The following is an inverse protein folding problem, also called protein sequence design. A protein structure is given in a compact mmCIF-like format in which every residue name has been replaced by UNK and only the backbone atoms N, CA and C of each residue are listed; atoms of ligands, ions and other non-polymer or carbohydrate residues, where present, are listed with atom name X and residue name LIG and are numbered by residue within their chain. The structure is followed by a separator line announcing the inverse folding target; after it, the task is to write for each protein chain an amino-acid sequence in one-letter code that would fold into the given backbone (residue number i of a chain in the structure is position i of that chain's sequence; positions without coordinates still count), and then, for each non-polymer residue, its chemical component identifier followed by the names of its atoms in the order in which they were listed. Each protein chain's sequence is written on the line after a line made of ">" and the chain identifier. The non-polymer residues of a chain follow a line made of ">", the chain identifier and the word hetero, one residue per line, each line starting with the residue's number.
data_IF_463250802847
#
_entry.id   IF_463250802847
#
_cell.length_a   1.000
_cell.length_b   1.000
_cell.length_c   1.000
_cell.angle_alpha   90.00
_cell.angle_beta   90.00
_cell.angle_gamma   90.00
#
_symmetry.space_group_name_H-M   'P 1'
#
loop_
_entity.id
_entity.type
_entity.pdbx_description
1 polymer ?
2 non-polymer ?
3 non-polymer ?
4 water ?
#
# COMPACT_ATOMS: atom_id res chain seq x y z
N UNK A 1 9.07 -4.55 -5.66
CA UNK A 1 9.12 -6.04 -5.72
C UNK A 1 7.79 -6.66 -5.31
N UNK A 2 7.71 -7.99 -5.37
CA UNK A 2 6.49 -8.73 -5.05
C UNK A 2 6.32 -8.81 -3.55
N UNK A 3 5.33 -8.09 -3.02
CA UNK A 3 5.07 -8.04 -1.61
C UNK A 3 3.94 -8.95 -1.21
N UNK A 4 4.09 -9.66 -0.10
CA UNK A 4 2.97 -10.51 0.35
C UNK A 4 1.86 -9.61 0.94
N UNK A 5 0.62 -10.06 0.80
CA UNK A 5 -0.55 -9.25 1.18
C UNK A 5 -1.15 -9.70 2.50
N UNK A 6 -2.47 -9.79 2.57
CA UNK A 6 -3.20 -10.17 3.79
C UNK A 6 -3.28 -11.67 4.02
N UNK A 7 -2.88 -12.44 3.00
CA UNK A 7 -2.75 -13.89 3.05
C UNK A 7 -1.40 -14.24 2.45
N UNK A 8 -0.79 -15.30 2.97
CA UNK A 8 0.60 -15.57 2.57
C UNK A 8 0.85 -16.06 1.13
N UNK A 9 -0.21 -16.38 0.42
CA UNK A 9 -0.18 -16.86 -0.96
C UNK A 9 -0.64 -15.82 -1.98
N UNK A 10 -0.77 -14.55 -1.56
CA UNK A 10 -1.12 -13.47 -2.46
C UNK A 10 -0.04 -12.42 -2.39
N UNK A 11 0.36 -11.94 -3.57
CA UNK A 11 1.40 -10.92 -3.74
C UNK A 11 0.95 -9.82 -4.67
N UNK A 12 1.55 -8.63 -4.50
CA UNK A 12 1.38 -7.58 -5.46
C UNK A 12 2.72 -6.92 -5.73
N UNK A 13 2.95 -6.53 -6.97
CA UNK A 13 4.12 -5.74 -7.36
C UNK A 13 3.54 -4.61 -8.22
N UNK A 14 4.27 -3.48 -8.33
CA UNK A 14 3.70 -2.34 -9.03
C UNK A 14 4.65 -1.54 -9.87
N UNK A 15 4.07 -0.70 -10.75
CA UNK A 15 4.79 0.27 -11.59
C UNK A 15 4.16 1.62 -11.32
N UNK A 16 4.96 2.64 -10.96
CA UNK A 16 4.44 3.95 -10.68
C UNK A 16 4.07 4.62 -12.00
N UNK A 17 2.94 5.27 -12.11
CA UNK A 17 2.61 5.99 -13.38
C UNK A 17 2.75 7.51 -13.11
N UNK A 18 3.85 8.09 -13.59
CA UNK A 18 4.12 9.53 -13.38
C UNK A 18 3.01 10.48 -13.84
N UNK A 19 2.33 10.15 -14.93
CA UNK A 19 1.28 11.01 -15.45
C UNK A 19 0.14 11.18 -14.46
N UNK A 20 -0.33 10.07 -13.88
CA UNK A 20 -1.45 10.11 -12.94
C UNK A 20 -0.95 10.09 -11.49
N UNK A 21 0.36 9.93 -11.34
CA UNK A 21 0.98 9.87 -10.04
C UNK A 21 0.34 8.77 -9.18
N UNK A 22 0.04 7.63 -9.82
CA UNK A 22 -0.61 6.49 -9.16
C UNK A 22 0.11 5.17 -9.51
N UNK A 23 0.14 4.23 -8.57
CA UNK A 23 0.75 2.92 -8.81
C UNK A 23 -0.20 1.98 -9.57
N UNK A 24 0.31 1.38 -10.65
CA UNK A 24 -0.43 0.33 -11.35
C UNK A 24 0.02 -0.98 -10.70
N UNK A 25 -0.94 -1.75 -10.15
CA UNK A 25 -0.66 -2.96 -9.41
C UNK A 25 -1.01 -4.24 -10.13
N UNK A 26 -0.07 -5.19 -10.16
CA UNK A 26 -0.34 -6.58 -10.59
C UNK A 26 -0.52 -7.44 -9.31
N UNK A 27 -1.18 -8.58 -9.48
CA UNK A 27 -1.43 -9.53 -8.39
C UNK A 27 -1.08 -10.95 -8.80
N UNK A 28 -0.57 -11.72 -7.82
CA UNK A 28 -0.23 -13.12 -8.04
C UNK A 28 -0.88 -13.91 -6.92
N UNK A 29 -1.53 -15.02 -7.31
CA UNK A 29 -2.04 -16.03 -6.39
C UNK A 29 -1.21 -17.29 -6.59
N UNK A 30 -0.41 -17.63 -5.57
CA UNK A 30 0.50 -18.73 -5.61
C UNK A 30 -0.23 -19.98 -5.10
N UNK A 31 -0.24 -21.02 -5.96
CA UNK A 31 -0.95 -22.25 -5.67
C UNK A 31 -0.13 -23.44 -6.14
N UNK A 32 -0.10 -24.54 -5.38
CA UNK A 32 0.57 -25.76 -5.89
C UNK A 32 0.07 -26.24 -7.25
N UNK A 33 -1.22 -26.02 -7.52
CA UNK A 33 -1.83 -26.44 -8.78
C UNK A 33 -1.46 -25.55 -9.96
N UNK A 34 -0.85 -24.39 -9.71
CA UNK A 34 -0.49 -23.49 -10.79
C UNK A 34 -0.74 -22.06 -10.42
N UNK A 35 0.29 -21.24 -10.52
CA UNK A 35 0.14 -19.86 -10.09
C UNK A 35 -0.66 -19.01 -11.10
N UNK A 36 -1.38 -18.03 -10.58
CA UNK A 36 -2.22 -17.17 -11.41
C UNK A 36 -1.87 -15.70 -11.21
N UNK A 37 -1.61 -15.00 -12.32
CA UNK A 37 -1.35 -13.56 -12.28
C UNK A 37 -2.61 -12.79 -12.77
N UNK A 38 -2.85 -11.63 -12.21
CA UNK A 38 -3.97 -10.79 -12.61
C UNK A 38 -3.42 -9.39 -13.01
N UNK A 39 -3.82 -8.91 -14.20
CA UNK A 39 -3.43 -7.57 -14.68
C UNK A 39 -1.94 -7.28 -14.40
N UNK A 40 -1.05 -8.17 -14.85
CA UNK A 40 0.34 -7.99 -14.45
C UNK A 40 1.12 -6.87 -15.15
N UNK A 41 1.65 -5.97 -14.33
CA UNK A 41 2.63 -4.98 -14.74
C UNK A 41 3.98 -5.69 -14.89
N UNK A 42 4.98 -4.98 -15.38
CA UNK A 42 6.27 -5.59 -15.63
C UNK A 42 6.89 -6.21 -14.39
N UNK A 43 7.46 -7.40 -14.52
CA UNK A 43 8.17 -8.04 -13.42
C UNK A 43 9.65 -7.68 -13.49
N UNK A 44 10.24 -7.30 -12.35
CA UNK A 44 11.68 -7.03 -12.29
C UNK A 44 12.45 -8.35 -12.35
N UNK A 45 13.75 -8.25 -12.52
CA UNK A 45 14.60 -9.44 -12.54
C UNK A 45 14.40 -10.21 -11.21
N UNK A 46 14.45 -9.49 -10.09
CA UNK A 46 14.22 -10.12 -8.77
C UNK A 46 12.88 -10.82 -8.71
N UNK A 47 11.88 -10.17 -9.27
CA UNK A 47 10.51 -10.67 -9.22
C UNK A 47 10.39 -11.97 -10.03
N UNK A 48 11.05 -12.02 -11.18
CA UNK A 48 11.06 -13.24 -11.97
C UNK A 48 11.69 -14.40 -11.24
N UNK A 49 12.81 -14.13 -10.56
CA UNK A 49 13.48 -15.20 -9.82
C UNK A 49 12.56 -15.70 -8.71
N UNK A 50 11.89 -14.77 -8.04
CA UNK A 50 10.96 -15.13 -6.99
C UNK A 50 9.77 -15.94 -7.52
N UNK A 51 9.17 -15.42 -8.58
CA UNK A 51 8.05 -16.11 -9.21
C UNK A 51 8.41 -17.52 -9.73
N UNK A 52 9.57 -17.67 -10.37
CA UNK A 52 10.03 -19.00 -10.84
C UNK A 52 10.24 -19.92 -9.63
N UNK A 53 10.82 -19.38 -8.57
CA UNK A 53 11.01 -20.17 -7.36
C UNK A 53 9.68 -20.59 -6.73
N UNK A 54 8.64 -19.79 -6.90
CA UNK A 54 7.29 -20.09 -6.41
C UNK A 54 6.51 -21.02 -7.35
N UNK A 55 7.12 -21.38 -8.46
CA UNK A 55 6.55 -22.32 -9.40
C UNK A 55 6.11 -21.81 -10.77
N UNK A 56 6.43 -20.57 -11.08
CA UNK A 56 6.10 -20.01 -12.39
C UNK A 56 4.68 -19.47 -12.54
N UNK A 57 4.10 -19.69 -13.71
CA UNK A 57 2.74 -19.17 -13.96
C UNK A 57 1.96 -19.99 -14.99
N UNK A 58 0.74 -20.40 -14.61
CA UNK A 58 -0.10 -21.18 -15.54
C UNK A 58 -1.25 -20.38 -16.16
N UNK A 59 -1.70 -19.33 -15.47
CA UNK A 59 -2.73 -18.44 -15.99
C UNK A 59 -2.41 -16.99 -15.72
N UNK A 60 -2.74 -16.16 -16.71
CA UNK A 60 -2.82 -14.70 -16.56
C UNK A 60 -4.30 -14.36 -16.85
N UNK A 61 -4.93 -13.62 -15.94
CA UNK A 61 -6.29 -13.13 -16.12
C UNK A 61 -6.20 -11.63 -16.32
N UNK A 62 -6.87 -11.12 -17.37
CA UNK A 62 -6.91 -9.68 -17.66
C UNK A 62 -8.33 -9.22 -17.46
N UNK A 63 -8.52 -8.18 -16.66
CA UNK A 63 -9.86 -7.69 -16.35
C UNK A 63 -10.46 -6.86 -17.46
N UNK A 64 -9.60 -6.20 -18.25
CA UNK A 64 -10.06 -5.37 -19.34
C UNK A 64 -8.89 -5.08 -20.25
N UNK A 65 -9.19 -4.63 -21.47
CA UNK A 65 -8.17 -4.35 -22.48
C UNK A 65 -7.13 -3.31 -22.13
N UNK A 66 -7.48 -2.36 -21.29
CA UNK A 66 -6.50 -1.34 -20.84
C UNK A 66 -5.51 -1.88 -19.81
N UNK A 67 -5.77 -3.09 -19.30
CA UNK A 67 -4.87 -3.77 -18.34
C UNK A 67 -4.07 -4.93 -18.93
N UNK A 68 -3.92 -4.95 -20.26
CA UNK A 68 -3.09 -5.97 -20.91
C UNK A 68 -1.69 -5.88 -20.34
N UNK A 69 -1.23 -4.65 -20.12
CA UNK A 69 0.05 -4.41 -19.43
C UNK A 69 1.19 -5.29 -19.98
N UNK A 70 1.86 -6.09 -19.14
CA UNK A 70 2.94 -6.95 -19.59
C UNK A 70 2.56 -8.39 -19.87
N UNK A 71 1.29 -8.67 -20.05
CA UNK A 71 0.83 -10.07 -20.24
C UNK A 71 1.44 -10.76 -21.43
N UNK A 72 1.54 -10.07 -22.56
CA UNK A 72 2.14 -10.70 -23.76
C UNK A 72 3.60 -11.10 -23.51
N UNK A 73 4.36 -10.19 -22.89
CA UNK A 73 5.77 -10.43 -22.57
C UNK A 73 5.90 -11.62 -21.64
N UNK A 74 5.05 -11.68 -20.63
CA UNK A 74 5.13 -12.79 -19.67
C UNK A 74 4.76 -14.11 -20.36
N UNK A 75 3.75 -14.09 -21.23
CA UNK A 75 3.33 -15.31 -21.95
C UNK A 75 4.45 -15.82 -22.88
N UNK A 76 5.16 -14.88 -23.51
CA UNK A 76 6.26 -15.22 -24.45
C UNK A 76 7.44 -15.87 -23.73
N UNK A 77 7.54 -15.61 -22.44
CA UNK A 77 8.64 -16.08 -21.59
C UNK A 77 8.28 -17.34 -20.79
N UNK A 78 7.03 -17.77 -20.84
CA UNK A 78 6.55 -18.92 -20.06
C UNK A 78 5.60 -19.82 -20.91
N UNK A 79 4.91 -20.75 -20.24
CA UNK A 79 3.91 -21.61 -20.88
C UNK A 79 2.51 -21.25 -20.40
N UNK A 80 2.34 -20.05 -19.87
CA UNK A 80 1.07 -19.63 -19.33
C UNK A 80 0.03 -19.48 -20.44
N UNK A 81 -1.20 -19.73 -20.03
CA UNK A 81 -2.38 -19.40 -20.81
C UNK A 81 -2.88 -18.03 -20.33
N UNK A 82 -3.66 -17.38 -21.17
CA UNK A 82 -4.25 -16.09 -20.91
C UNK A 82 -5.77 -16.11 -21.07
N UNK A 83 -6.43 -15.55 -20.07
CA UNK A 83 -7.88 -15.40 -20.03
C UNK A 83 -8.24 -13.93 -19.99
N UNK A 84 -9.24 -13.57 -20.79
CA UNK A 84 -9.72 -12.20 -20.88
C UNK A 84 -11.24 -12.12 -20.83
N UNK A 85 -11.79 -10.89 -20.88
CA UNK A 85 -13.24 -10.70 -20.82
C UNK A 85 -13.94 -11.02 -22.12
N UNK A 86 -14.97 -11.85 -22.01
CA UNK A 86 -15.73 -12.27 -23.20
C UNK A 86 -16.35 -11.08 -23.94
N UNK A 87 -16.71 -10.03 -23.22
CA UNK A 87 -17.29 -8.85 -23.87
C UNK A 87 -16.32 -8.12 -24.81
N UNK A 88 -15.01 -8.38 -24.66
CA UNK A 88 -14.00 -7.77 -25.55
C UNK A 88 -13.32 -8.80 -26.47
N UNK A 89 -13.94 -9.97 -26.67
CA UNK A 89 -13.30 -11.03 -27.43
C UNK A 89 -13.06 -10.72 -28.89
N UNK A 90 -13.88 -9.86 -29.49
CA UNK A 90 -13.73 -9.57 -30.91
C UNK A 90 -12.66 -8.59 -31.28
N UNK A 91 -12.14 -7.81 -30.33
CA UNK A 91 -11.10 -6.83 -30.67
C UNK A 91 -10.10 -6.64 -29.54
N UNK A 92 -9.61 -7.73 -28.98
CA UNK A 92 -8.75 -7.61 -27.79
C UNK A 92 -7.32 -7.37 -28.25
N UNK A 93 -6.51 -6.59 -27.48
CA UNK A 93 -5.16 -6.30 -27.94
C UNK A 93 -4.19 -7.47 -28.08
N UNK A 94 -4.45 -8.57 -27.36
CA UNK A 94 -3.62 -9.76 -27.42
C UNK A 94 -4.45 -11.03 -27.51
N UNK A 95 -3.81 -12.11 -27.94
CA UNK A 95 -4.47 -13.42 -28.03
C UNK A 95 -4.77 -13.92 -26.63
N UNK A 96 -5.98 -14.43 -26.42
CA UNK A 96 -6.39 -15.09 -25.18
C UNK A 96 -6.81 -16.50 -25.48
N UNK A 97 -6.41 -17.41 -24.61
CA UNK A 97 -6.79 -18.81 -24.73
C UNK A 97 -8.20 -19.06 -24.28
N UNK A 98 -8.71 -18.22 -23.40
CA UNK A 98 -10.05 -18.38 -22.87
C UNK A 98 -10.73 -17.06 -22.59
N UNK A 99 -12.04 -17.05 -22.83
CA UNK A 99 -12.85 -15.83 -22.65
C UNK A 99 -13.76 -16.10 -21.48
N UNK A 100 -13.69 -15.26 -20.45
CA UNK A 100 -14.45 -15.45 -19.21
C UNK A 100 -15.71 -14.64 -19.13
N UNK A 101 -16.74 -15.22 -18.51
CA UNK A 101 -18.03 -14.57 -18.39
C UNK A 101 -18.54 -14.71 -16.95
N UNK A 102 -19.51 -13.88 -16.63
CA UNK A 102 -20.05 -13.80 -15.29
C UNK A 102 -20.50 -15.20 -14.84
N UNK A 103 -20.04 -15.60 -13.65
CA UNK A 103 -20.38 -16.90 -13.11
C UNK A 103 -19.38 -18.01 -13.38
N UNK A 104 -18.41 -17.76 -14.25
CA UNK A 104 -17.38 -18.75 -14.50
C UNK A 104 -16.47 -18.91 -13.28
N UNK A 105 -15.79 -20.04 -13.20
CA UNK A 105 -14.82 -20.26 -12.13
C UNK A 105 -13.62 -20.77 -12.87
N UNK A 106 -12.60 -19.94 -12.99
CA UNK A 106 -11.39 -20.27 -13.78
C UNK A 106 -10.71 -21.50 -13.23
N UNK A 107 -10.46 -21.44 -11.93
CA UNK A 107 -9.98 -22.59 -11.13
C UNK A 107 -10.88 -22.59 -9.89
N UNK A 108 -10.96 -23.71 -9.16
CA UNK A 108 -11.83 -23.73 -8.00
C UNK A 108 -11.49 -22.60 -7.02
N UNK A 109 -12.50 -21.83 -6.65
CA UNK A 109 -12.29 -20.69 -5.76
C UNK A 109 -12.06 -19.35 -6.41
N UNK A 110 -11.89 -19.31 -7.73
CA UNK A 110 -11.69 -18.04 -8.43
C UNK A 110 -12.88 -17.75 -9.34
N UNK A 111 -13.83 -17.00 -8.78
CA UNK A 111 -15.08 -16.70 -9.43
C UNK A 111 -15.03 -15.41 -10.21
N UNK A 112 -15.66 -15.43 -11.39
CA UNK A 112 -15.71 -14.27 -12.28
C UNK A 112 -17.02 -13.52 -12.23
N UNK A 113 -16.92 -12.20 -12.22
CA UNK A 113 -18.09 -11.33 -12.28
C UNK A 113 -17.85 -10.27 -13.35
N UNK A 114 -18.87 -10.00 -14.16
CA UNK A 114 -18.77 -8.97 -15.21
C UNK A 114 -19.49 -7.74 -14.65
N UNK A 115 -18.88 -6.57 -14.82
CA UNK A 115 -19.43 -5.30 -14.41
C UNK A 115 -19.84 -4.57 -15.67
N UNK A 116 -20.93 -3.81 -15.58
CA UNK A 116 -21.47 -3.03 -16.69
C UNK A 116 -21.40 -1.56 -16.42
N UNK A 117 -21.28 -0.81 -17.52
CA UNK A 117 -21.26 0.65 -17.49
C UNK A 117 -19.88 1.29 -17.45
N UNK A 118 -18.83 0.48 -17.36
CA UNK A 118 -17.46 0.99 -17.25
C UNK A 118 -16.96 1.52 -18.61
N UNK A 119 -15.67 1.83 -18.69
CA UNK A 119 -15.10 2.36 -19.92
C UNK A 119 -14.98 1.31 -21.04
N UNK A 120 -14.98 0.03 -20.67
CA UNK A 120 -15.01 -1.08 -21.61
C UNK A 120 -16.18 -1.96 -21.15
N UNK A 121 -16.80 -2.70 -22.07
CA UNK A 121 -17.91 -3.51 -21.67
C UNK A 121 -17.47 -4.78 -20.96
N UNK A 122 -18.29 -5.24 -20.03
CA UNK A 122 -18.04 -6.51 -19.35
C UNK A 122 -16.70 -6.62 -18.62
N UNK A 123 -16.25 -5.52 -18.01
CA UNK A 123 -15.01 -5.51 -17.23
C UNK A 123 -15.17 -6.55 -16.13
N UNK A 124 -14.14 -7.38 -15.97
CA UNK A 124 -14.16 -8.41 -14.95
C UNK A 124 -13.75 -7.93 -13.57
N UNK A 125 -14.39 -8.52 -12.56
CA UNK A 125 -13.93 -8.48 -11.18
C UNK A 125 -13.82 -9.95 -10.77
N UNK A 126 -12.88 -10.27 -9.89
CA UNK A 126 -12.63 -11.62 -9.42
C UNK A 126 -12.85 -11.77 -7.91
N UNK A 127 -13.50 -12.85 -7.52
CA UNK A 127 -13.75 -13.17 -6.12
C UNK A 127 -12.95 -14.42 -5.82
N UNK A 128 -11.93 -14.24 -5.00
CA UNK A 128 -11.01 -15.30 -4.64
C UNK A 128 -11.36 -15.84 -3.26
N UNK A 129 -11.89 -17.04 -3.28
CA UNK A 129 -12.29 -17.75 -2.08
C UNK A 129 -13.17 -16.89 -1.16
N UNK A 130 -14.11 -16.17 -1.79
CA UNK A 130 -15.15 -15.36 -1.13
C UNK A 130 -14.70 -14.15 -0.30
N UNK A 131 -13.48 -14.14 0.21
CA UNK A 131 -13.02 -13.05 1.09
C UNK A 131 -12.11 -11.97 0.49
N UNK A 132 -11.62 -12.22 -0.73
CA UNK A 132 -10.76 -11.26 -1.44
C UNK A 132 -11.41 -10.94 -2.76
N UNK A 133 -11.70 -9.65 -2.98
CA UNK A 133 -12.22 -9.14 -4.25
C UNK A 133 -11.08 -8.45 -4.96
N UNK A 134 -10.91 -8.74 -6.26
CA UNK A 134 -9.91 -8.07 -7.10
C UNK A 134 -10.64 -7.32 -8.24
N UNK A 135 -10.41 -6.01 -8.30
CA UNK A 135 -10.99 -5.16 -9.32
C UNK A 135 -9.90 -4.67 -10.29
N UNK A 136 -10.34 -4.35 -11.50
CA UNK A 136 -9.45 -3.88 -12.54
C UNK A 136 -9.32 -2.38 -12.53
N UNK A 137 -10.26 -1.71 -13.20
CA UNK A 137 -10.31 -0.24 -13.25
C UNK A 137 -11.52 0.43 -12.62
N UNK A 138 -12.69 -0.18 -12.72
CA UNK A 138 -13.92 0.52 -12.29
C UNK A 138 -13.90 0.99 -10.86
N UNK A 139 -13.43 0.13 -9.96
CA UNK A 139 -13.25 0.43 -8.55
C UNK A 139 -11.72 0.53 -8.37
N UNK A 140 -11.29 1.63 -7.75
CA UNK A 140 -9.88 2.02 -7.64
C UNK A 140 -9.72 2.89 -6.40
N UNK A 141 -8.51 3.36 -6.12
CA UNK A 141 -8.30 4.17 -4.95
C UNK A 141 -7.13 5.16 -5.04
N UNK A 142 -7.41 6.40 -5.41
CA UNK A 142 -6.37 7.42 -5.41
C UNK A 142 -6.12 7.95 -3.99
N UNK A 143 -7.19 8.15 -3.23
CA UNK A 143 -7.04 8.57 -1.83
C UNK A 143 -6.93 7.31 -0.97
N UNK A 144 -5.79 7.16 -0.31
CA UNK A 144 -5.55 5.95 0.52
C UNK A 144 -6.57 5.80 1.66
N UNK A 145 -7.16 4.62 1.80
CA UNK A 145 -8.07 4.35 2.88
C UNK A 145 -9.50 4.14 2.40
N UNK A 146 -9.85 4.66 1.22
CA UNK A 146 -11.19 4.43 0.68
C UNK A 146 -11.19 3.74 -0.67
N UNK A 147 -12.37 3.67 -1.25
CA UNK A 147 -12.58 3.17 -2.60
C UNK A 147 -13.36 4.22 -3.39
N UNK A 148 -13.06 4.26 -4.68
CA UNK A 148 -13.62 5.24 -5.63
C UNK A 148 -13.99 4.51 -6.91
N UNK A 149 -14.77 5.19 -7.74
CA UNK A 149 -15.02 4.72 -9.10
C UNK A 149 -14.33 5.69 -10.10
N UNK A 150 -14.16 5.19 -11.32
CA UNK A 150 -13.77 6.02 -12.46
C UNK A 150 -14.67 7.24 -12.58
N UNK A 151 -14.10 8.35 -13.04
CA UNK A 151 -14.88 9.57 -13.17
C UNK A 151 -15.97 9.43 -14.23
N UNK A 152 -17.00 10.24 -14.10
CA UNK A 152 -18.14 10.16 -14.96
C UNK A 152 -17.84 10.19 -16.46
N UNK A 153 -16.86 11.00 -16.88
CA UNK A 153 -16.58 11.10 -18.33
C UNK A 153 -15.96 9.86 -18.93
N UNK A 154 -15.53 8.92 -18.10
CA UNK A 154 -14.99 7.66 -18.61
C UNK A 154 -16.01 6.53 -18.58
N UNK A 155 -17.22 6.79 -18.11
CA UNK A 155 -18.21 5.72 -17.96
C UNK A 155 -19.13 5.60 -19.14
N UNK A 156 -19.42 4.35 -19.53
CA UNK A 156 -20.40 4.07 -20.59
C UNK A 156 -21.83 4.32 -20.10
N UNK A 157 -22.10 3.99 -18.83
CA UNK A 157 -23.45 4.13 -18.25
C UNK A 157 -23.36 4.13 -16.74
N UNK A 158 -23.51 5.31 -16.15
CA UNK A 158 -23.37 5.44 -14.69
C UNK A 158 -24.43 4.66 -13.92
N UNK A 159 -25.67 4.59 -14.43
CA UNK A 159 -26.70 3.82 -13.73
C UNK A 159 -26.28 2.35 -13.58
N UNK A 160 -25.74 1.77 -14.66
CA UNK A 160 -25.25 0.40 -14.64
C UNK A 160 -24.07 0.24 -13.72
N UNK A 161 -23.23 1.28 -13.62
CA UNK A 161 -22.10 1.25 -12.71
C UNK A 161 -22.57 1.15 -11.27
N UNK A 162 -23.55 1.94 -10.88
CA UNK A 162 -24.05 1.92 -9.51
C UNK A 162 -24.60 0.52 -9.18
N UNK A 163 -25.31 -0.09 -10.13
CA UNK A 163 -25.84 -1.43 -9.94
C UNK A 163 -24.68 -2.43 -9.77
N UNK A 164 -23.64 -2.29 -10.57
CA UNK A 164 -22.46 -3.15 -10.49
C UNK A 164 -21.78 -3.03 -9.12
N UNK A 165 -21.61 -1.80 -8.64
CA UNK A 165 -20.95 -1.57 -7.36
C UNK A 165 -21.82 -2.14 -6.22
N UNK A 166 -23.14 -1.97 -6.30
CA UNK A 166 -24.02 -2.56 -5.30
C UNK A 166 -23.87 -4.08 -5.23
N UNK A 167 -23.66 -4.73 -6.39
CA UNK A 167 -23.47 -6.20 -6.42
C UNK A 167 -22.20 -6.57 -5.70
N UNK A 168 -21.18 -5.74 -5.87
CA UNK A 168 -19.89 -6.00 -5.18
C UNK A 168 -20.10 -5.81 -3.68
N UNK A 169 -20.83 -4.77 -3.32
CA UNK A 169 -21.09 -4.46 -1.92
C UNK A 169 -21.98 -5.50 -1.23
N UNK A 170 -22.69 -6.27 -2.03
CA UNK A 170 -23.53 -7.35 -1.52
C UNK A 170 -22.80 -8.66 -1.24
N UNK A 171 -21.52 -8.75 -1.60
CA UNK A 171 -20.71 -9.94 -1.36
C UNK A 171 -20.46 -9.99 0.14
N UNK A 172 -21.06 -10.99 0.78
CA UNK A 172 -21.10 -10.99 2.26
C UNK A 172 -19.81 -11.24 3.03
N UNK A 173 -18.82 -11.87 2.39
CA UNK A 173 -17.60 -12.21 3.08
C UNK A 173 -16.35 -11.42 2.70
N UNK A 174 -16.50 -10.43 1.83
CA UNK A 174 -15.36 -9.65 1.39
C UNK A 174 -14.69 -8.91 2.54
N UNK A 175 -13.39 -9.16 2.69
CA UNK A 175 -12.54 -8.48 3.66
C UNK A 175 -11.52 -7.54 2.98
N UNK A 176 -10.97 -7.98 1.83
CA UNK A 176 -9.97 -7.23 1.09
C UNK A 176 -10.50 -6.90 -0.28
N UNK A 177 -10.20 -5.69 -0.75
CA UNK A 177 -10.47 -5.27 -2.12
C UNK A 177 -9.13 -4.82 -2.74
N UNK A 178 -8.59 -5.67 -3.62
CA UNK A 178 -7.32 -5.43 -4.25
C UNK A 178 -7.64 -4.72 -5.54
N UNK A 179 -6.97 -3.59 -5.76
CA UNK A 179 -7.28 -2.74 -6.91
C UNK A 179 -6.13 -2.63 -7.89
N UNK A 180 -6.49 -2.67 -9.18
CA UNK A 180 -5.46 -2.56 -10.24
C UNK A 180 -4.77 -1.20 -10.27
N UNK A 181 -5.48 -0.16 -9.80
CA UNK A 181 -4.97 1.20 -9.74
C UNK A 181 -5.11 1.84 -8.35
N UNK A 182 -4.00 2.03 -7.64
CA UNK A 182 -4.05 2.71 -6.36
C UNK A 182 -3.91 1.87 -5.12
N UNK A 183 -4.53 2.36 -4.06
CA UNK A 183 -4.35 1.78 -2.75
C UNK A 183 -5.34 0.68 -2.43
N UNK A 184 -4.86 -0.55 -2.42
CA UNK A 184 -5.72 -1.68 -2.04
C UNK A 184 -6.17 -1.62 -0.57
N UNK A 185 -7.34 -2.21 -0.33
CA UNK A 185 -7.93 -2.35 1.00
C UNK A 185 -7.76 -3.79 1.48
N UNK A 186 -7.24 -3.97 2.70
CA UNK A 186 -6.97 -5.31 3.25
C UNK A 186 -7.88 -5.80 4.36
N UNK A 187 -8.65 -4.87 4.94
CA UNK A 187 -9.57 -5.15 6.02
C UNK A 187 -10.85 -4.37 5.79
N UNK A 188 -11.96 -4.89 6.29
CA UNK A 188 -13.26 -4.17 6.22
C UNK A 188 -13.66 -3.73 4.80
N UNK A 189 -13.31 -4.56 3.80
CA UNK A 189 -13.60 -4.22 2.40
C UNK A 189 -15.07 -4.01 2.13
N UNK A 190 -15.92 -4.85 2.74
CA UNK A 190 -17.38 -4.72 2.53
C UNK A 190 -17.83 -3.33 3.02
N UNK A 191 -17.32 -2.89 4.18
CA UNK A 191 -17.64 -1.58 4.69
C UNK A 191 -17.18 -0.43 3.75
N UNK A 192 -16.00 -0.57 3.15
CA UNK A 192 -15.52 0.44 2.20
C UNK A 192 -16.38 0.50 0.91
N UNK A 193 -16.82 -0.67 0.45
CA UNK A 193 -17.71 -0.76 -0.70
C UNK A 193 -19.08 -0.11 -0.38
N UNK A 194 -19.58 -0.35 0.84
CA UNK A 194 -20.83 0.22 1.33
C UNK A 194 -20.76 1.77 1.33
N UNK A 195 -19.65 2.33 1.81
CA UNK A 195 -19.42 3.78 1.82
C UNK A 195 -19.40 4.30 0.40
N UNK A 196 -18.72 3.56 -0.49
CA UNK A 196 -18.68 3.95 -1.88
C UNK A 196 -20.09 4.02 -2.45
N UNK A 197 -20.90 3.00 -2.21
CA UNK A 197 -22.28 2.98 -2.71
C UNK A 197 -23.00 4.24 -2.23
N UNK A 198 -22.82 4.55 -0.95
CA UNK A 198 -23.50 5.74 -0.36
C UNK A 198 -23.15 7.05 -1.10
N UNK A 199 -21.94 7.16 -1.66
CA UNK A 199 -21.53 8.37 -2.37
C UNK A 199 -22.18 8.47 -3.75
N UNK A 200 -22.72 7.35 -4.23
CA UNK A 200 -23.31 7.25 -5.54
C UNK A 200 -24.84 7.17 -5.48
N UNK A 201 -25.38 6.94 -4.28
CA UNK A 201 -26.82 6.74 -4.04
C UNK A 201 -27.61 8.04 -4.10
N UNK B 1 7.69 5.86 -6.79
CA UNK B 1 7.51 7.33 -6.75
C UNK B 1 6.88 7.74 -5.44
N UNK B 2 6.76 9.05 -5.25
CA UNK B 2 6.17 9.61 -4.07
C UNK B 2 4.69 9.74 -4.30
N UNK B 3 3.92 9.13 -3.43
CA UNK B 3 2.45 9.14 -3.55
C UNK B 3 1.79 9.75 -2.36
N UNK B 4 0.70 10.49 -2.59
CA UNK B 4 -0.08 11.09 -1.52
C UNK B 4 -0.85 9.95 -0.85
N UNK B 5 -1.14 10.14 0.44
CA UNK B 5 -1.75 9.11 1.27
C UNK B 5 -3.22 9.37 1.57
N UNK B 6 -3.63 9.30 2.85
CA UNK B 6 -5.02 9.53 3.28
C UNK B 6 -5.43 11.01 3.41
N UNK B 7 -4.44 11.87 3.39
CA UNK B 7 -4.60 13.30 3.37
C UNK B 7 -3.59 13.82 2.29
N UNK B 8 -3.98 14.87 1.54
CA UNK B 8 -3.21 15.30 0.38
C UNK B 8 -1.84 15.89 0.63
N UNK B 9 -1.55 16.24 1.86
CA UNK B 9 -0.26 16.82 2.23
C UNK B 9 0.75 15.80 2.87
N UNK B 10 0.41 14.52 2.84
CA UNK B 10 1.30 13.45 3.32
C UNK B 10 1.57 12.54 2.18
N UNK B 11 2.86 12.21 1.99
CA UNK B 11 3.32 11.35 0.93
C UNK B 11 4.25 10.27 1.51
N UNK B 12 4.33 9.15 0.77
CA UNK B 12 5.29 8.10 1.09
C UNK B 12 6.01 7.70 -0.21
N UNK B 13 7.26 7.29 -0.07
CA UNK B 13 8.00 6.68 -1.16
C UNK B 13 8.74 5.54 -0.49
N UNK B 14 9.08 4.47 -1.23
CA UNK B 14 9.56 3.24 -0.63
C UNK B 14 10.63 2.52 -1.45
N UNK B 15 11.42 1.71 -0.74
CA UNK B 15 12.38 0.80 -1.33
C UNK B 15 11.99 -0.61 -0.89
N UNK B 16 12.10 -1.58 -1.79
CA UNK B 16 11.71 -2.96 -1.50
C UNK B 16 12.72 -3.67 -0.61
N UNK B 17 12.22 -4.47 0.32
CA UNK B 17 12.98 -5.33 1.27
C UNK B 17 12.82 -6.82 0.92
N UNK B 18 13.77 -7.35 0.14
CA UNK B 18 13.69 -8.77 -0.28
C UNK B 18 13.73 -9.81 0.86
N UNK B 19 14.13 -9.45 2.09
CA UNK B 19 14.14 -10.41 3.19
C UNK B 19 12.76 -10.83 3.63
N UNK B 20 11.79 -9.88 3.61
CA UNK B 20 10.44 -10.17 4.12
C UNK B 20 9.27 -9.82 3.19
N UNK B 21 9.59 -9.56 1.92
CA UNK B 21 8.57 -9.21 0.92
C UNK B 21 7.68 -8.07 1.34
N UNK B 22 8.30 -7.01 1.87
CA UNK B 22 7.61 -5.78 2.21
C UNK B 22 8.52 -4.61 1.89
N UNK B 23 7.98 -3.39 1.99
CA UNK B 23 8.75 -2.18 1.71
C UNK B 23 9.30 -1.49 2.95
N UNK B 24 10.41 -0.78 2.72
CA UNK B 24 10.94 0.16 3.68
C UNK B 24 10.32 1.51 3.22
N UNK B 25 9.64 2.25 4.10
CA UNK B 25 8.95 3.46 3.71
C UNK B 25 9.48 4.74 4.36
N UNK B 26 9.66 5.76 3.52
CA UNK B 26 9.91 7.13 3.96
C UNK B 26 8.59 7.93 3.88
N UNK B 27 8.48 8.95 4.71
CA UNK B 27 7.28 9.81 4.74
C UNK B 27 7.64 11.28 4.63
N UNK B 28 6.77 12.02 3.96
CA UNK B 28 6.92 13.48 3.80
C UNK B 28 5.62 14.22 4.14
N UNK B 29 5.73 15.21 5.01
CA UNK B 29 4.63 16.11 5.32
C UNK B 29 4.91 17.45 4.65
N UNK B 30 4.07 17.80 3.67
CA UNK B 30 4.24 19.04 2.88
C UNK B 30 3.47 20.12 3.61
N UNK B 31 4.18 21.21 3.95
CA UNK B 31 3.65 22.29 4.77
C UNK B 31 4.19 23.61 4.29
N UNK B 32 3.38 24.66 4.31
CA UNK B 32 3.85 26.00 3.91
C UNK B 32 5.09 26.49 4.66
N UNK B 33 5.18 26.15 5.93
CA UNK B 33 6.25 26.59 6.79
C UNK B 33 7.55 25.78 6.68
N UNK B 34 7.55 24.70 5.88
CA UNK B 34 8.75 23.89 5.71
C UNK B 34 8.43 22.42 5.72
N UNK B 35 8.78 21.70 4.67
CA UNK B 35 8.48 20.25 4.63
C UNK B 35 9.32 19.41 5.60
N UNK B 36 8.70 18.35 6.09
CA UNK B 36 9.29 17.45 7.05
C UNK B 36 9.34 16.02 6.51
N UNK B 37 10.54 15.43 6.48
CA UNK B 37 10.71 14.02 6.10
C UNK B 37 10.92 13.18 7.34
N UNK B 38 10.44 11.94 7.30
CA UNK B 38 10.60 11.02 8.42
C UNK B 38 11.21 9.75 7.85
N UNK B 39 12.29 9.28 8.50
CA UNK B 39 12.97 8.02 8.16
C UNK B 39 13.14 7.84 6.64
N UNK B 40 13.75 8.83 5.98
CA UNK B 40 13.76 8.81 4.52
C UNK B 40 14.66 7.79 3.84
N UNK B 41 14.03 6.99 2.97
CA UNK B 41 14.78 6.06 2.12
C UNK B 41 15.27 6.87 0.93
N UNK B 42 16.05 6.20 0.06
CA UNK B 42 16.62 6.89 -1.09
C UNK B 42 15.61 7.56 -1.99
N UNK B 43 16.01 8.72 -2.50
CA UNK B 43 15.21 9.49 -3.46
C UNK B 43 15.83 9.41 -4.83
N UNK B 44 15.05 8.91 -5.79
CA UNK B 44 15.49 8.94 -7.17
C UNK B 44 15.53 10.39 -7.68
N UNK B 45 16.15 10.61 -8.85
CA UNK B 45 16.14 11.97 -9.39
C UNK B 45 14.70 12.41 -9.58
N UNK B 46 13.82 11.54 -10.08
CA UNK B 46 12.42 11.98 -10.27
C UNK B 46 11.73 12.37 -8.96
N UNK B 47 11.97 11.58 -7.91
CA UNK B 47 11.35 11.86 -6.62
C UNK B 47 11.91 13.16 -6.05
N UNK B 48 13.22 13.37 -6.22
CA UNK B 48 13.88 14.63 -5.84
C UNK B 48 13.21 15.82 -6.45
N UNK B 49 13.02 15.73 -7.77
CA UNK B 49 12.40 16.84 -8.51
C UNK B 49 10.96 17.06 -8.01
N UNK B 50 10.25 15.98 -7.71
CA UNK B 50 8.91 16.08 -7.18
C UNK B 50 8.95 16.79 -5.82
N UNK B 51 9.86 16.35 -4.94
CA UNK B 51 9.98 16.97 -3.63
C UNK B 51 10.37 18.44 -3.76
N UNK B 52 11.29 18.74 -4.66
CA UNK B 52 11.70 20.11 -4.91
C UNK B 52 10.49 20.97 -5.28
N UNK B 53 9.65 20.45 -6.18
CA UNK B 53 8.45 21.19 -6.66
C UNK B 53 7.42 21.43 -5.53
N UNK B 54 7.48 20.59 -4.50
CA UNK B 54 6.64 20.71 -3.30
C UNK B 54 7.24 21.60 -2.20
N UNK B 55 8.43 22.15 -2.43
CA UNK B 55 9.08 23.04 -1.47
C UNK B 55 10.35 22.52 -0.84
N UNK B 56 10.84 21.35 -1.23
CA UNK B 56 12.09 20.89 -0.66
C UNK B 56 11.94 20.24 0.71
N UNK B 57 13.00 20.36 1.52
CA UNK B 57 13.00 19.77 2.86
C UNK B 57 13.69 20.67 3.88
N UNK B 58 12.98 20.91 5.00
CA UNK B 58 13.49 21.74 6.10
C UNK B 58 13.94 20.93 7.34
N UNK B 59 13.25 19.82 7.62
CA UNK B 59 13.59 18.90 8.69
C UNK B 59 13.50 17.47 8.21
N UNK B 60 14.42 16.66 8.74
CA UNK B 60 14.33 15.22 8.67
C UNK B 60 14.26 14.79 10.15
N UNK B 61 13.25 14.00 10.48
CA UNK B 61 13.11 13.40 11.80
C UNK B 61 13.47 11.93 11.64
N UNK B 62 14.36 11.45 12.48
CA UNK B 62 14.76 10.05 12.50
C UNK B 62 14.27 9.43 13.78
N UNK B 63 13.46 8.37 13.67
CA UNK B 63 12.87 7.73 14.84
C UNK B 63 13.85 6.94 15.71
N UNK B 64 14.90 6.44 15.09
CA UNK B 64 15.92 5.67 15.75
C UNK B 64 17.15 5.58 14.85
N UNK B 65 18.27 5.21 15.44
CA UNK B 65 19.53 5.08 14.66
C UNK B 65 19.51 4.12 13.47
N UNK B 66 18.70 3.05 13.53
CA UNK B 66 18.64 2.10 12.45
C UNK B 66 17.86 2.62 11.24
N UNK B 67 17.14 3.74 11.40
CA UNK B 67 16.43 4.37 10.27
C UNK B 67 17.13 5.62 9.72
N UNK B 68 18.41 5.79 10.01
CA UNK B 68 19.19 6.86 9.38
C UNK B 68 19.04 6.81 7.84
N UNK B 69 19.05 5.60 7.26
CA UNK B 69 18.71 5.42 5.87
C UNK B 69 19.46 6.41 4.96
N UNK B 70 18.76 7.22 4.16
CA UNK B 70 19.41 8.14 3.23
C UNK B 70 19.51 9.58 3.78
N UNK B 71 19.32 9.76 5.08
CA UNK B 71 19.40 11.10 5.65
C UNK B 71 20.69 11.89 5.37
N UNK B 72 21.86 11.25 5.38
CA UNK B 72 23.13 11.93 5.12
C UNK B 72 23.19 12.46 3.71
N UNK B 73 22.78 11.64 2.78
CA UNK B 73 22.79 12.01 1.40
C UNK B 73 21.85 13.18 1.14
N UNK B 74 20.68 13.17 1.75
CA UNK B 74 19.73 14.28 1.62
C UNK B 74 20.28 15.54 2.32
N UNK B 75 20.84 15.36 3.52
CA UNK B 75 21.40 16.49 4.22
C UNK B 75 22.51 17.15 3.39
N UNK B 76 23.34 16.35 2.74
CA UNK B 76 24.41 16.88 1.90
C UNK B 76 23.96 17.69 0.70
N UNK B 77 22.75 17.47 0.23
CA UNK B 77 22.22 18.15 -0.96
C UNK B 77 21.21 19.23 -0.68
N UNK B 78 20.93 19.50 0.61
CA UNK B 78 19.94 20.48 1.02
C UNK B 78 20.43 21.19 2.28
N UNK B 79 19.65 22.13 2.78
CA UNK B 79 19.99 22.76 4.05
C UNK B 79 19.12 22.24 5.17
N UNK B 80 18.64 21.01 5.05
CA UNK B 80 17.77 20.48 6.08
C UNK B 80 18.47 20.35 7.42
N UNK B 81 17.70 20.52 8.49
CA UNK B 81 18.15 20.18 9.82
C UNK B 81 17.66 18.75 10.07
N UNK B 82 18.29 18.08 11.05
CA UNK B 82 17.95 16.73 11.41
C UNK B 82 17.66 16.67 12.90
N UNK B 83 16.57 15.98 13.25
CA UNK B 83 16.17 15.76 14.61
C UNK B 83 16.17 14.25 14.88
N UNK B 84 16.72 13.87 16.04
CA UNK B 84 16.73 12.45 16.45
C UNK B 84 16.34 12.24 17.89
N UNK B 85 16.29 10.98 18.34
CA UNK B 85 15.86 10.66 19.70
C UNK B 85 16.90 11.00 20.75
N UNK B 86 16.51 11.77 21.77
CA UNK B 86 17.44 12.19 22.81
C UNK B 86 18.14 10.99 23.50
N UNK B 87 17.47 9.84 23.61
CA UNK B 87 18.04 8.65 24.26
C UNK B 87 19.28 8.08 23.57
N UNK B 88 19.48 8.42 22.28
CA UNK B 88 20.65 7.96 21.52
C UNK B 88 21.62 9.10 21.19
N UNK B 89 21.51 10.22 21.91
CA UNK B 89 22.32 11.39 21.56
C UNK B 89 23.82 11.20 21.66
N UNK B 90 24.28 10.28 22.52
CA UNK B 90 25.71 10.12 22.71
C UNK B 90 26.41 9.25 21.68
N UNK B 91 25.69 8.50 20.85
CA UNK B 91 26.36 7.66 19.85
C UNK B 91 25.55 7.50 18.59
N UNK B 92 25.01 8.60 18.07
CA UNK B 92 24.12 8.53 16.92
C UNK B 92 24.95 8.51 15.62
N UNK B 93 24.46 7.84 14.57
CA UNK B 93 25.25 7.73 13.33
C UNK B 93 25.39 8.95 12.45
N UNK B 94 24.69 10.04 12.77
CA UNK B 94 24.90 11.29 12.07
C UNK B 94 24.65 12.46 13.00
N UNK B 95 25.18 13.62 12.62
CA UNK B 95 24.97 14.83 13.39
C UNK B 95 23.51 15.25 13.37
N UNK B 96 22.98 15.55 14.55
CA UNK B 96 21.60 16.05 14.68
C UNK B 96 21.65 17.47 15.24
N UNK B 97 20.83 18.31 14.63
CA UNK B 97 20.66 19.70 15.06
C UNK B 97 19.75 19.83 16.27
N UNK B 98 18.96 18.80 16.55
CA UNK B 98 18.07 18.81 17.68
C UNK B 98 17.73 17.40 18.14
N UNK B 99 17.60 17.27 19.46
CA UNK B 99 17.30 15.98 20.12
C UNK B 99 15.91 16.13 20.71
N UNK B 100 15.05 15.18 20.35
CA UNK B 100 13.66 15.16 20.74
C UNK B 100 13.38 14.24 21.92
N UNK B 101 12.54 14.73 22.83
CA UNK B 101 12.11 14.03 24.01
C UNK B 101 10.60 13.91 24.02
N UNK B 102 10.12 12.99 24.84
CA UNK B 102 8.70 12.76 24.99
C UNK B 102 7.98 14.07 25.34
N UNK B 103 6.91 14.35 24.61
CA UNK B 103 6.11 15.56 24.83
C UNK B 103 6.53 16.74 23.98
N UNK B 104 7.69 16.67 23.34
CA UNK B 104 8.13 17.76 22.48
C UNK B 104 7.18 17.91 21.32
N UNK B 105 7.09 19.13 20.80
CA UNK B 105 6.33 19.37 19.59
C UNK B 105 7.33 20.07 18.65
N UNK B 106 7.78 19.35 17.61
CA UNK B 106 8.83 19.85 16.69
C UNK B 106 8.36 21.12 15.99
N UNK B 107 7.15 21.02 15.43
CA UNK B 107 6.43 22.12 14.85
C UNK B 107 4.98 21.95 15.33
N UNK B 108 4.19 23.01 15.25
CA UNK B 108 2.82 22.86 15.77
C UNK B 108 2.06 21.73 15.10
N UNK B 109 1.52 20.83 15.92
CA UNK B 109 0.78 19.67 15.45
C UNK B 109 1.59 18.41 15.29
N UNK B 110 2.90 18.46 15.49
CA UNK B 110 3.71 17.24 15.33
C UNK B 110 4.31 16.89 16.69
N UNK B 111 3.60 16.01 17.40
CA UNK B 111 3.91 15.66 18.78
C UNK B 111 4.82 14.46 18.83
N UNK B 112 5.76 14.48 19.78
CA UNK B 112 6.73 13.42 19.90
C UNK B 112 6.48 12.54 21.13
N UNK B 113 6.67 11.22 20.92
CA UNK B 113 6.55 10.21 21.96
C UNK B 113 7.81 9.33 21.98
N UNK B 114 8.35 9.04 23.19
CA UNK B 114 9.49 8.11 23.30
C UNK B 114 8.88 6.77 23.76
N UNK B 115 9.27 5.71 23.08
CA UNK B 115 8.84 4.33 23.34
C UNK B 115 10.00 3.63 24.04
N UNK B 116 9.70 2.75 24.99
CA UNK B 116 10.74 2.06 25.76
C UNK B 116 10.68 0.57 25.54
N UNK B 117 11.85 -0.03 25.61
CA UNK B 117 12.02 -1.46 25.47
C UNK B 117 12.30 -1.98 24.08
N UNK B 118 12.34 -1.11 23.08
CA UNK B 118 12.59 -1.51 21.70
C UNK B 118 14.08 -1.86 21.52
N UNK B 119 14.49 -2.08 20.28
CA UNK B 119 15.88 -2.46 19.99
C UNK B 119 16.85 -1.33 20.24
N UNK B 120 16.36 -0.09 20.24
CA UNK B 120 17.16 1.07 20.62
C UNK B 120 16.38 1.79 21.68
N UNK B 121 17.08 2.50 22.58
CA UNK B 121 16.39 3.20 23.62
C UNK B 121 15.64 4.46 23.16
N UNK B 122 14.50 4.72 23.77
CA UNK B 122 13.77 5.93 23.47
C UNK B 122 13.41 6.17 22.02
N UNK B 123 13.06 5.08 21.31
CA UNK B 123 12.63 5.15 19.91
C UNK B 123 11.44 6.08 19.78
N UNK B 124 11.43 6.95 18.78
CA UNK B 124 10.37 7.93 18.66
C UNK B 124 9.17 7.43 17.86
N UNK B 125 7.97 7.84 18.27
CA UNK B 125 6.78 7.75 17.46
C UNK B 125 6.25 9.20 17.36
N UNK B 126 5.59 9.52 16.26
CA UNK B 126 5.12 10.87 15.99
C UNK B 126 3.62 10.88 15.81
N UNK B 127 2.96 11.90 16.38
CA UNK B 127 1.53 12.04 16.26
C UNK B 127 1.29 13.34 15.54
N UNK B 128 0.74 13.25 14.32
CA UNK B 128 0.55 14.39 13.44
C UNK B 128 -0.94 14.77 13.49
N UNK B 129 -1.18 15.93 14.08
CA UNK B 129 -2.53 16.47 14.21
C UNK B 129 -3.52 15.46 14.76
N UNK B 130 -3.08 14.74 15.80
CA UNK B 130 -3.90 13.80 16.57
C UNK B 130 -4.43 12.57 15.85
N UNK B 131 -4.57 12.62 14.51
CA UNK B 131 -5.19 11.51 13.78
C UNK B 131 -4.28 10.62 12.95
N UNK B 132 -3.01 10.97 12.83
CA UNK B 132 -2.07 10.17 12.07
C UNK B 132 -0.88 9.89 12.99
N UNK B 133 -0.70 8.61 13.30
CA UNK B 133 0.44 8.14 14.05
C UNK B 133 1.50 7.62 13.05
N UNK B 134 2.75 8.00 13.27
CA UNK B 134 3.85 7.51 12.45
C UNK B 134 4.85 6.78 13.34
N UNK B 135 5.11 5.50 13.05
CA UNK B 135 6.05 4.70 13.83
C UNK B 135 7.27 4.35 13.00
N UNK B 136 8.35 4.08 13.70
CA UNK B 136 9.62 3.76 13.08
C UNK B 136 9.80 2.28 12.89
N UNK B 137 10.25 1.60 13.94
CA UNK B 137 10.48 0.15 13.90
C UNK B 137 9.61 -0.67 14.83
N UNK B 138 9.25 -0.14 15.99
CA UNK B 138 8.62 -1.03 17.00
C UNK B 138 7.29 -1.58 16.53
N UNK B 139 6.49 -0.75 15.90
CA UNK B 139 5.21 -1.17 15.31
C UNK B 139 5.44 -1.14 13.80
N UNK B 140 5.08 -2.24 13.14
CA UNK B 140 5.35 -2.47 11.73
C UNK B 140 4.25 -3.40 11.21
N UNK B 141 4.32 -3.78 9.94
CA UNK B 141 3.30 -4.68 9.40
C UNK B 141 3.76 -5.56 8.27
N UNK B 142 3.95 -6.85 8.57
CA UNK B 142 4.29 -7.85 7.55
C UNK B 142 3.05 -8.38 6.85
N UNK B 143 2.01 -8.70 7.63
CA UNK B 143 0.73 -9.12 7.09
C UNK B 143 -0.07 -7.87 6.80
N UNK B 144 -0.38 -7.62 5.54
CA UNK B 144 -1.14 -6.45 5.16
C UNK B 144 -2.54 -6.44 5.83
N UNK B 145 -2.88 -5.29 6.41
CA UNK B 145 -4.14 -5.10 7.10
C UNK B 145 -4.09 -5.01 8.63
N UNK B 146 -3.04 -5.53 9.25
CA UNK B 146 -2.91 -5.44 10.71
C UNK B 146 -1.65 -4.69 11.09
N UNK B 147 -1.35 -4.74 12.39
CA UNK B 147 -0.15 -4.13 12.98
C UNK B 147 0.50 -5.19 13.83
N UNK B 148 1.82 -5.18 13.84
CA UNK B 148 2.63 -6.15 14.58
C UNK B 148 3.75 -5.39 15.29
N UNK B 149 4.42 -6.05 16.22
CA UNK B 149 5.64 -5.50 16.79
C UNK B 149 6.84 -6.31 16.35
N UNK B 150 8.03 -5.76 16.59
CA UNK B 150 9.28 -6.48 16.38
C UNK B 150 9.24 -7.75 17.19
N UNK B 151 9.92 -8.80 16.68
CA UNK B 151 9.94 -10.04 17.44
C UNK B 151 10.69 -9.92 18.77
N UNK B 152 10.37 -10.81 19.69
CA UNK B 152 10.94 -10.76 21.02
C UNK B 152 12.45 -10.66 21.05
N UNK B 153 13.11 -11.39 20.16
CA UNK B 153 14.57 -11.42 20.10
C UNK B 153 15.20 -10.06 19.82
N UNK B 154 14.46 -9.13 19.24
CA UNK B 154 14.97 -7.79 18.98
C UNK B 154 14.70 -6.77 20.07
N UNK B 155 13.90 -7.12 21.08
CA UNK B 155 13.49 -6.16 22.09
C UNK B 155 14.42 -6.13 23.30
N UNK B 156 14.62 -4.93 23.86
CA UNK B 156 15.43 -4.75 25.07
C UNK B 156 14.64 -5.15 26.32
N UNK B 157 13.32 -4.92 26.30
CA UNK B 157 12.46 -5.19 27.44
C UNK B 157 11.01 -5.27 26.96
N UNK B 158 10.51 -6.48 26.86
CA UNK B 158 9.16 -6.76 26.39
C UNK B 158 8.08 -6.10 27.22
N UNK B 159 8.28 -6.06 28.55
CA UNK B 159 7.29 -5.48 29.43
C UNK B 159 7.12 -4.00 29.14
N UNK B 160 8.24 -3.30 28.93
CA UNK B 160 8.18 -1.88 28.57
C UNK B 160 7.58 -1.68 27.17
N UNK B 161 7.85 -2.58 26.25
CA UNK B 161 7.28 -2.52 24.91
C UNK B 161 5.78 -2.65 24.98
N UNK B 162 5.29 -3.58 25.78
CA UNK B 162 3.85 -3.75 25.92
C UNK B 162 3.20 -2.47 26.49
N UNK B 163 3.84 -1.84 27.48
CA UNK B 163 3.34 -0.59 28.05
C UNK B 163 3.38 0.53 26.99
N UNK B 164 4.42 0.54 26.15
CA UNK B 164 4.53 1.54 25.11
C UNK B 164 3.41 1.37 24.09
N UNK B 165 3.12 0.14 23.69
CA UNK B 165 2.05 -0.12 22.70
C UNK B 165 0.69 0.23 23.31
N UNK B 166 0.49 -0.11 24.59
CA UNK B 166 -0.79 0.22 25.26
C UNK B 166 -1.02 1.73 25.25
N UNK B 167 0.08 2.48 25.33
CA UNK B 167 0.02 3.93 25.28
C UNK B 167 -0.42 4.43 23.89
N UNK B 168 0.16 3.86 22.85
CA UNK B 168 -0.21 4.17 21.49
C UNK B 168 -1.68 3.87 21.27
N UNK B 169 -2.15 2.75 21.83
CA UNK B 169 -3.53 2.34 21.71
C UNK B 169 -4.48 3.28 22.48
N UNK B 170 -3.95 3.99 23.48
CA UNK B 170 -4.71 4.99 24.25
C UNK B 170 -4.86 6.34 23.53
N UNK B 171 -4.21 6.51 22.38
CA UNK B 171 -4.38 7.74 21.60
C UNK B 171 -5.74 7.55 20.96
N UNK B 172 -6.62 8.41 21.39
CA UNK B 172 -8.00 8.24 21.09
C UNK B 172 -8.51 8.60 19.70
N UNK B 173 -7.79 9.46 18.99
CA UNK B 173 -8.26 9.94 17.69
C UNK B 173 -7.47 9.37 16.50
N UNK B 174 -6.59 8.42 16.75
CA UNK B 174 -5.78 7.86 15.68
C UNK B 174 -6.62 7.09 14.65
N UNK B 175 -6.51 7.48 13.38
CA UNK B 175 -7.14 6.74 12.27
C UNK B 175 -6.12 6.06 11.38
N UNK B 176 -5.00 6.75 11.12
CA UNK B 176 -3.96 6.18 10.28
C UNK B 176 -2.73 5.87 11.11
N UNK B 177 -2.09 4.74 10.80
CA UNK B 177 -0.81 4.37 11.42
C UNK B 177 0.18 4.13 10.28
N UNK B 178 1.06 5.10 10.08
CA UNK B 178 2.07 4.99 9.03
C UNK B 178 3.29 4.31 9.63
N UNK B 179 3.78 3.26 8.97
CA UNK B 179 4.87 2.46 9.52
C UNK B 179 6.13 2.55 8.66
N UNK B 180 7.29 2.63 9.31
CA UNK B 180 8.55 2.64 8.58
C UNK B 180 8.86 1.37 7.82
N UNK B 181 8.29 0.24 8.25
CA UNK B 181 8.50 -1.05 7.67
C UNK B 181 7.16 -1.76 7.45
N UNK B 182 6.82 -1.92 6.19
CA UNK B 182 5.63 -2.67 5.81
C UNK B 182 4.38 -1.87 5.47
N UNK B 183 3.24 -2.48 5.73
CA UNK B 183 1.96 -2.01 5.26
C UNK B 183 1.29 -1.03 6.23
N UNK B 184 1.25 0.22 5.83
CA UNK B 184 0.58 1.27 6.60
C UNK B 184 -0.93 1.08 6.63
N UNK B 185 -1.51 1.53 7.74
CA UNK B 185 -2.94 1.48 8.01
C UNK B 185 -3.47 2.89 7.80
N UNK B 186 -4.52 3.02 7.01
CA UNK B 186 -5.09 4.34 6.67
C UNK B 186 -6.41 4.67 7.38
N UNK B 187 -7.11 3.63 7.82
CA UNK B 187 -8.41 3.73 8.50
C UNK B 187 -8.42 2.85 9.74
N UNK B 188 -9.22 3.23 10.73
CA UNK B 188 -9.43 2.41 11.92
C UNK B 188 -8.13 2.00 12.64
N UNK B 189 -7.17 2.92 12.65
CA UNK B 189 -5.86 2.66 13.26
C UNK B 189 -5.93 2.31 14.72
N UNK B 190 -6.75 3.03 15.47
CA UNK B 190 -6.87 2.74 16.90
C UNK B 190 -7.33 1.29 17.10
N UNK B 191 -8.30 0.84 16.30
CA UNK B 191 -8.79 -0.53 16.41
C UNK B 191 -7.70 -1.55 16.09
N UNK B 192 -6.83 -1.23 15.14
CA UNK B 192 -5.73 -2.15 14.82
C UNK B 192 -4.71 -2.23 15.96
N UNK B 193 -4.44 -1.07 16.57
CA UNK B 193 -3.58 -1.01 17.74
C UNK B 193 -4.16 -1.78 18.93
N UNK B 194 -5.47 -1.66 19.12
CA UNK B 194 -6.15 -2.41 20.20
C UNK B 194 -6.03 -3.92 19.96
N UNK B 195 -6.17 -4.36 18.72
CA UNK B 195 -6.03 -5.77 18.38
C UNK B 195 -4.62 -6.23 18.63
N UNK B 196 -3.64 -5.42 18.27
CA UNK B 196 -2.26 -5.76 18.54
C UNK B 196 -2.04 -5.90 20.07
N UNK B 197 -2.57 -4.96 20.84
CA UNK B 197 -2.40 -5.02 22.30
C UNK B 197 -2.94 -6.35 22.81
N UNK B 198 -4.08 -6.75 22.28
CA UNK B 198 -4.73 -7.99 22.69
C UNK B 198 -3.87 -9.21 22.43
N UNK B 199 -3.00 -9.17 21.43
CA UNK B 199 -2.13 -10.30 21.15
C UNK B 199 -0.99 -10.34 22.14
N UNK B 200 -0.70 -9.22 22.81
CA UNK B 200 0.42 -9.13 23.74
C UNK B 200 -0.04 -9.27 25.20
N UNK B 201 -1.35 -9.24 25.43
CA UNK B 201 -1.88 -9.28 26.79
C UNK B 201 -1.77 -10.66 27.42
X LIG C 1 -5.99 1.05 -14.84
X LIG D 1 13.27 -0.77 10.13
X LIG E 1 17.58 8.13 -10.46
#
# INVERSE_FOLDING_TARGET
>A
GMKSLHRPDLYSWSTFNPARNIDFNGFAWIRPEGNILIDPVALSNHDWKHLESLGGVVWIVLTNSDHVRSAKEIADQTYTKIAGPVAEKENFPIYCDRWLSDGDELVPGLKVMELQGSKTPGELALLLEETTLITGDLVRAYRAGGLEILPDEKLMNKQKVVASVRRLAALEKVEAVLVGDGWSVFRDGRDRLKELVATLA
>B
GMKSLHRPDLYSWSTFNPARNIDFNGFAWIRPEGNILIDPVALSNHDWKHLESLGGVVWIVLTNSDHVRSAKEIADQTYTKIAGPVAEKENFPIYCDRWLSDGDELVPGLKVMELQGSKTPGELALLLEETTLITGDLVRAYRAGGLEILPDEKLMNKQKVVASVRRLAALEKVEAVLVGDGWSVFRDGRDRLKELVATLA
>C hetero
1 MG MG
>D hetero
1 MG MG
>E hetero
1 CL CL
#
